data_IF_560359930111
#
_entry.id   IF_560359930111
#
_cell.length_a   1.000
_cell.length_b   1.000
_cell.length_c   1.000
_cell.angle_alpha   90.00
_cell.angle_beta   90.00
_cell.angle_gamma   90.00
#
_symmetry.space_group_name_H-M   'P 1'
#
loop_
_entity.id
_entity.type
_entity.pdbx_description
1 polymer ?
#
# COMPACT_ATOMS: atom_id res chain seq x y z
N UNK A 1 -16.21 -26.83 14.18
CA UNK A 1 -14.98 -25.67 14.60
C UNK A 1 -15.69 -24.17 15.32
N UNK A 2 -14.85 -24.11 15.98
CA UNK A 2 -16.03 -23.01 17.07
C UNK A 2 -14.84 -21.56 16.71
N UNK A 3 -15.55 -20.49 17.04
CA UNK A 3 -14.62 -19.29 17.14
C UNK A 3 -13.46 -19.13 17.09
N UNK A 4 -13.10 -19.52 18.22
CA UNK A 4 -11.63 -19.62 18.61
C UNK A 4 -10.46 -20.75 17.14
N UNK A 5 -11.17 -21.40 16.57
CA UNK A 5 -10.15 -22.20 15.35
C UNK A 5 -11.02 -21.67 14.49
N UNK A 6 -11.86 -20.71 14.04
CA UNK A 6 -11.84 -19.94 12.67
C UNK A 6 -10.54 -18.67 13.10
N UNK A 7 -11.00 -18.16 14.08
CA UNK A 7 -9.77 -16.65 14.23
C UNK A 7 -8.10 -17.45 14.37
N UNK A 8 -8.02 -18.64 14.83
CA UNK A 8 -6.54 -19.61 14.47
C UNK A 8 -6.37 -19.73 13.03
N UNK A 9 -7.12 -20.68 12.61
CA UNK A 9 -6.73 -20.72 11.08
C UNK A 9 -6.73 -19.60 10.43
N UNK A 10 -7.41 -18.26 10.33
CA UNK A 10 -7.28 -16.63 9.66
C UNK A 10 -5.67 -16.48 10.15
N UNK A 11 -5.38 -16.36 11.46
CA UNK A 11 -3.84 -15.97 11.74
C UNK A 11 -2.82 -17.29 10.96
N UNK A 12 -2.88 -18.39 11.24
CA UNK A 12 -2.22 -19.26 10.80
C UNK A 12 -1.94 -18.46 8.94
N UNK A 13 -3.31 -18.71 8.45
CA UNK A 13 -3.14 -18.18 6.77
C UNK A 13 -2.38 -17.12 6.52
N UNK A 14 -2.41 -15.78 7.40
CA UNK A 14 -1.52 -14.83 7.42
C UNK A 14 -0.18 -14.93 7.77
N UNK A 15 0.31 -16.27 8.75
CA UNK A 15 1.69 -16.26 9.22
C UNK A 15 2.14 -17.18 7.91
N UNK A 16 1.24 -18.57 7.48
CA UNK A 16 2.15 -19.07 6.24
C UNK A 16 2.03 -17.98 5.09
N UNK A 17 1.58 -16.81 4.17
CA UNK A 17 1.81 -15.99 3.60
C UNK A 17 3.20 -15.38 4.03
N UNK A 18 3.11 -14.75 5.09
CA UNK A 18 4.03 -14.03 5.47
C UNK A 18 5.21 -15.32 5.02
N UNK A 19 5.58 -16.14 5.84
CA UNK A 19 6.58 -16.79 5.78
C UNK A 19 7.31 -17.34 4.05
N UNK A 20 6.15 -17.48 3.56
CA UNK A 20 6.20 -17.76 2.06
C UNK A 20 7.31 -16.41 1.42
N UNK A 21 6.70 -15.25 1.85
CA UNK A 21 6.94 -14.26 1.35
C UNK A 21 8.77 -14.11 1.68
N UNK A 22 8.97 -14.49 3.12
CA UNK A 22 10.25 -13.98 3.64
C UNK A 22 10.96 -15.33 2.62
N UNK A 23 10.62 -16.20 2.64
CA UNK A 23 11.42 -17.53 1.92
C UNK A 23 11.62 -17.11 -0.02
N UNK A 24 11.05 -16.11 0.00
CA UNK A 24 11.42 -15.91 -1.86
C UNK A 24 12.32 -14.61 -2.04
N UNK A 25 13.56 -14.81 -2.19
CA UNK A 25 14.23 -14.39 -2.43
C UNK A 25 14.02 -13.11 -3.62
N UNK A 26 13.45 -13.35 -4.77
CA UNK A 26 13.22 -12.76 -5.72
C UNK A 26 12.33 -11.63 -5.17
N UNK A 27 11.15 -12.17 -4.63
CA UNK A 27 10.27 -11.13 -4.13
C UNK A 27 11.34 -9.67 -3.10
N UNK A 28 11.90 -10.53 -2.47
CA UNK A 28 12.78 -9.63 -1.24
C UNK A 28 13.65 -8.67 -2.42
N UNK A 29 14.39 -8.80 -3.00
CA UNK A 29 15.11 -8.43 -4.10
C UNK A 29 13.89 -7.13 -4.93
N UNK A 30 13.04 -7.79 -5.51
CA UNK A 30 11.82 -7.01 -6.03
C UNK A 30 11.88 -5.90 -4.64
N UNK A 31 11.32 -6.18 -4.17
CA UNK A 31 11.33 -5.07 -2.45
C UNK A 31 12.26 -4.05 -2.33
N UNK A 32 12.98 -4.61 -1.80
CA UNK A 32 14.46 -3.87 -1.93
C UNK A 32 14.86 -2.90 -3.04
N UNK A 33 14.52 -3.41 -4.56
CA UNK A 33 14.62 -2.20 -5.30
C UNK A 33 13.81 -1.36 -5.50
N UNK A 34 12.90 -1.49 -4.87
CA UNK A 34 11.81 -0.73 -5.16
C UNK A 34 12.28 0.43 -3.79
N UNK A 35 12.47 0.08 -3.09
CA UNK A 35 12.99 0.85 -1.65
C UNK A 35 14.09 2.21 -2.32
N UNK A 36 15.24 1.65 -3.51
CA UNK A 36 16.34 2.02 -3.62
C UNK A 36 15.90 2.83 -4.64
N UNK A 37 14.90 2.51 -5.78
CA UNK A 37 14.60 3.61 -6.95
C UNK A 37 13.60 4.50 -6.02
N UNK A 38 13.13 4.46 -4.44
CA UNK A 38 12.07 5.37 -4.23
C UNK A 38 13.32 6.41 -3.39
N UNK A 39 14.30 5.88 -2.78
CA UNK A 39 15.29 6.83 -2.53
C UNK A 39 16.18 7.24 -3.00
N UNK A 40 16.49 6.71 -4.55
CA UNK A 40 16.74 7.30 -5.27
C UNK A 40 16.74 8.96 -6.27
N UNK A 41 15.36 8.76 -5.98
CA UNK A 41 14.47 9.85 -6.77
C UNK A 41 14.57 10.92 -5.77
N UNK A 42 14.24 10.42 -4.71
CA UNK A 42 14.14 11.30 -3.36
C UNK A 42 15.36 12.47 -3.52
N UNK A 43 16.64 11.87 -3.34
CA UNK A 43 18.01 12.47 -3.69
C UNK A 43 18.18 12.85 -4.97
N UNK A 44 17.54 13.19 -5.52
CA UNK A 44 17.75 13.63 -7.14
C UNK A 44 16.54 15.08 -7.12
N UNK A 45 15.92 15.02 -6.41
CA UNK A 45 15.00 16.07 -6.06
C UNK A 45 13.18 15.56 -6.60
N UNK A 46 13.04 14.25 -6.90
CA UNK A 46 11.94 13.93 -7.55
C UNK A 46 10.44 13.71 -6.32
N UNK A 47 9.67 12.83 -6.46
CA UNK A 47 8.45 12.80 -5.36
C UNK A 47 8.58 11.49 -5.97
N UNK A 48 7.90 10.83 -4.68
CA UNK A 48 6.81 9.90 -5.05
C UNK A 48 5.04 9.85 -4.94
N UNK A 49 4.72 9.23 -5.71
CA UNK A 49 2.90 9.14 -5.84
C UNK A 49 2.46 8.20 -5.55
N UNK A 50 1.57 7.99 -4.71
CA UNK A 50 0.99 6.76 -4.45
C UNK A 50 -0.28 6.69 -4.75
N UNK A 51 -1.03 5.82 -5.37
CA UNK A 51 -2.92 5.60 -5.64
C UNK A 51 -3.47 4.57 -5.17
N UNK A 52 -4.71 4.62 -5.29
CA UNK A 52 -5.45 3.03 -4.82
C UNK A 52 -6.77 3.68 -4.92
N UNK A 53 -7.72 2.11 -5.20
CA UNK A 53 -9.14 2.51 -4.84
C UNK A 53 -9.48 2.00 -3.48
N UNK A 54 -10.46 2.35 -2.79
CA UNK A 54 -10.94 1.91 -1.86
C UNK A 54 -10.10 1.91 -0.13
N UNK A 55 -9.53 0.32 0.06
CA UNK A 55 -8.86 0.23 0.98
C UNK A 55 -7.51 0.38 0.56
N UNK A 56 -6.99 0.47 -0.35
CA UNK A 56 -5.71 0.43 -1.67
C UNK A 56 -5.93 2.21 -1.26
N UNK A 57 -6.59 2.91 -1.62
CA UNK A 57 -6.43 4.47 -1.22
C UNK A 57 -6.48 4.89 -0.22
N UNK A 58 -6.49 4.21 1.33
CA UNK A 58 -6.29 4.06 2.60
C UNK A 58 -4.34 3.74 2.70
N UNK A 59 -4.18 2.63 2.30
CA UNK A 59 -2.99 2.42 2.41
C UNK A 59 -1.63 3.50 1.14
N UNK A 60 -2.74 4.19 0.42
CA UNK A 60 -2.00 4.99 -0.71
C UNK A 60 -1.74 6.03 0.33
N UNK A 61 -2.39 6.61 0.91
CA UNK A 61 -2.76 7.85 1.62
C UNK A 61 -1.61 7.49 3.02
N UNK A 62 -2.01 6.64 3.46
CA UNK A 62 -0.86 6.32 4.84
C UNK A 62 0.37 6.28 4.46
N UNK A 63 0.91 5.55 2.95
CA UNK A 63 1.76 5.44 2.50
C UNK A 63 2.91 6.56 2.48
N UNK A 64 2.05 7.66 1.73
CA UNK A 64 2.27 9.31 1.50
C UNK A 64 2.77 9.88 3.37
N UNK A 65 1.29 9.95 4.55
CA UNK A 65 2.01 10.40 5.13
C UNK A 65 2.94 9.80 5.92
N UNK A 66 3.33 8.43 5.97
CA UNK A 66 4.41 8.05 6.60
C UNK A 66 5.64 8.61 5.99
N UNK A 67 5.69 9.39 4.81
CA UNK A 67 7.22 9.44 3.99
C UNK A 67 7.27 10.90 3.89
N UNK A 68 5.81 11.98 4.59
CA UNK A 68 5.77 13.29 4.63
C UNK A 68 6.44 13.73 5.73
N UNK A 69 6.11 12.66 6.73
CA UNK A 69 6.19 12.82 8.35
C UNK A 69 7.12 11.79 9.05
N UNK A 70 7.35 11.57 10.25
CA UNK A 70 8.38 11.52 11.51
C UNK A 70 8.42 9.85 11.27
N UNK A 71 8.28 9.25 10.76
CA UNK A 71 8.29 7.28 10.87
C UNK A 71 9.78 6.98 11.56
N UNK A 72 9.16 6.45 12.75
CA UNK A 72 10.38 5.89 13.82
C UNK A 72 11.34 6.75 14.24
N UNK A 73 12.01 8.09 13.67
CA UNK A 73 13.00 8.79 14.08
C UNK A 73 12.63 10.75 13.02
N UNK A 74 12.65 11.19 14.13
CA UNK A 74 12.49 12.48 13.54
C UNK A 74 13.59 12.90 12.37
N UNK A 75 13.07 13.58 11.41
CA UNK A 75 14.02 13.87 10.29
C UNK A 75 13.28 14.22 8.95
N UNK A 76 14.03 15.19 7.97
CA UNK A 76 13.24 15.66 6.97
C UNK A 76 12.09 15.18 5.96
N UNK A 77 11.12 15.78 6.20
CA UNK A 77 9.99 14.78 5.23
C UNK A 77 10.21 14.47 3.81
N UNK A 78 9.90 13.52 3.13
CA UNK A 78 10.22 13.19 1.91
C UNK A 78 9.11 14.02 0.97
N UNK A 79 9.41 13.70 -0.37
CA UNK A 79 8.26 14.21 -1.15
C UNK A 79 7.29 13.16 -1.73
N UNK A 80 6.10 13.39 -0.94
CA UNK A 80 5.34 12.18 -1.43
C UNK A 80 3.87 12.35 -1.43
N UNK A 81 3.21 12.14 -2.37
CA UNK A 81 2.07 12.16 -2.08
C UNK A 81 0.54 11.12 -2.67
N UNK A 82 -0.62 11.25 -2.06
CA UNK A 82 -1.19 10.39 -2.81
C UNK A 82 -2.36 11.12 -3.68
N UNK A 83 -2.26 10.52 -4.85
CA UNK A 83 -3.29 11.07 -5.56
C UNK A 83 -4.86 10.52 -5.56
N UNK A 84 -5.23 11.40 -4.88
CA UNK A 84 -6.83 11.64 -4.63
C UNK A 84 -7.54 12.79 -4.82
N UNK A 85 -8.48 12.54 -5.19
CA UNK A 85 -10.00 13.83 -5.29
C UNK A 85 -11.11 13.21 -5.27
N UNK A 86 -11.34 13.85 -4.01
CA UNK A 86 -12.67 13.52 -3.44
C UNK A 86 -14.04 13.33 -4.92
N UNK A 87 -13.93 14.46 -5.56
CA UNK A 87 -14.52 14.49 -6.84
C UNK A 87 -14.47 13.54 -7.85
N UNK A 88 -13.19 13.18 -8.31
CA UNK A 88 -12.74 12.68 -9.07
C UNK A 88 -12.95 10.81 -8.42
N UNK A 89 -12.89 10.58 -7.38
CA UNK A 89 -13.28 9.35 -6.91
C UNK A 89 -14.22 8.97 -6.75
N UNK A 90 -15.25 10.11 -6.84
CA UNK A 90 -16.98 10.11 -6.52
C UNK A 90 -16.98 9.47 -8.03
N UNK A 91 -16.51 10.33 -9.41
CA UNK A 91 -16.75 9.85 -11.00
C UNK A 91 -16.42 8.23 -10.87
N UNK A 92 -15.17 8.41 -10.75
CA UNK A 92 -14.49 6.79 -11.40
C UNK A 92 -15.45 5.53 -10.73
N UNK A 93 -15.83 5.35 -8.89
CA UNK A 93 -16.77 5.15 -8.49
C UNK A 93 -17.73 4.95 -9.08
N UNK A 94 -18.70 5.37 -9.20
CA UNK A 94 -19.75 6.14 -10.29
C UNK A 94 -20.02 4.78 -11.38
N UNK A 95 -18.83 5.17 -12.25
CA UNK A 95 -18.24 4.67 -13.75
C UNK A 95 -18.37 3.35 -13.65
N UNK A 96 -17.42 2.80 -12.58
CA UNK A 96 -17.28 1.17 -12.38
C UNK A 96 -18.44 0.50 -11.55
N UNK A 97 -18.95 1.07 -10.74
CA UNK A 97 -20.55 0.61 -10.68
C UNK A 97 -21.33 0.16 -11.78
N UNK A 98 -21.39 1.56 -12.41
CA UNK A 98 -22.41 1.15 -13.81
C UNK A 98 -22.27 0.18 -14.40
N UNK A 99 -20.61 0.36 -15.13
CA UNK A 99 -19.90 -0.66 -16.06
C UNK A 99 -19.40 -2.25 -15.36
N UNK A 100 -19.25 -2.13 -14.30
CA UNK A 100 -18.57 -2.99 -13.56
C UNK A 100 -19.57 -3.74 -12.85
N UNK A 101 -21.65 -3.87 -12.53
CA UNK A 101 -21.71 -3.98 -11.45
C UNK A 101 -21.67 -5.68 -10.72
N UNK A 102 -21.06 -6.49 -11.31
CA UNK A 102 -20.72 -7.71 -10.89
C UNK A 102 -18.60 -7.32 -10.17
N UNK A 103 -18.28 -6.84 -9.90
CA UNK A 103 -16.94 -6.78 -9.86
C UNK A 103 -17.25 -6.57 -8.36
N UNK A 104 -15.97 -7.70 -7.69
CA UNK A 104 -15.45 -7.36 -6.38
C UNK A 104 -14.13 -7.48 -6.10
#
# INVERSE_FOLDING_TARGET
>A
MNAVDHVKAALTDAQNALAALIENEATLETIAQAAHVIAQSQRQGGAVYSCGNGGSLCDAMHFAEEMTGRYRQDRKPYRAAAISDVSHMACVLSLIHISEPTRR
#
